data_IF_919855071767
#
_entry.id   IF_919855071767
#
_cell.length_a   1.000
_cell.length_b   1.000
_cell.length_c   1.000
_cell.angle_alpha   90.00
_cell.angle_beta   90.00
_cell.angle_gamma   90.00
#
_symmetry.space_group_name_H-M   'P 1'
#
loop_
_entity.id
_entity.type
_entity.pdbx_description
1 polymer ?
#
# COMPACT_ATOMS: atom_id res chain seq x y z
N UNK A 1 -0.48 -0.29 2.24
CA UNK A 1 -1.55 -0.89 3.41
C UNK A 1 -2.91 -0.47 2.69
N UNK A 2 -3.79 0.54 2.30
CA UNK A 2 -5.05 0.36 1.93
C UNK A 2 -4.66 -0.37 -0.03
N UNK A 3 -4.16 -0.36 -0.67
CA UNK A 3 -3.80 -0.73 -1.64
C UNK A 3 -3.80 -2.31 -1.61
N UNK A 4 -3.84 -2.95 -0.48
CA UNK A 4 -3.61 -4.43 -0.30
C UNK A 4 -5.30 -5.02 -0.39
N UNK A 5 -5.61 -5.79 -1.18
CA UNK A 5 -7.06 -5.95 -1.59
C UNK A 5 -7.69 -6.77 -0.30
N UNK A 6 -6.93 -7.12 0.53
CA UNK A 6 -7.54 -7.97 1.60
C UNK A 6 -8.29 -6.49 2.48
N UNK A 7 -6.90 -6.03 3.11
CA UNK A 7 -7.41 -4.60 3.78
C UNK A 7 -8.44 -3.95 3.32
N UNK A 8 -8.27 -3.61 2.28
CA UNK A 8 -9.25 -2.35 1.41
C UNK A 8 -10.53 -2.78 1.15
N UNK A 9 -10.83 -4.15 1.16
CA UNK A 9 -11.65 -5.04 0.95
C UNK A 9 -12.69 -4.74 2.60
N UNK A 10 -12.12 -5.04 3.72
CA UNK A 10 -12.51 -5.01 4.78
C UNK A 10 -13.14 -3.29 5.28
N UNK A 11 -12.18 -2.89 4.68
CA UNK A 11 -12.34 -1.06 4.93
C UNK A 11 -13.86 -1.20 4.32
N UNK A 12 -14.01 -1.29 2.99
CA UNK A 12 -14.85 -0.93 2.71
C UNK A 12 -16.54 -2.37 3.26
N UNK A 13 -15.98 -2.76 3.56
CA UNK A 13 -17.05 -3.59 4.59
C UNK A 13 -17.42 -3.44 5.91
N UNK A 14 -16.75 -2.40 6.46
CA UNK A 14 -16.94 -1.90 7.57
C UNK A 14 -17.70 -0.28 7.53
N UNK A 15 -17.38 0.52 5.90
CA UNK A 15 -18.15 1.24 5.74
C UNK A 15 -19.52 1.13 4.86
N UNK A 16 -19.43 0.17 4.36
CA UNK A 16 -20.91 -0.72 3.41
C UNK A 16 -21.92 -0.68 4.84
N UNK A 17 -21.55 -1.72 6.03
CA UNK A 17 -22.15 -2.37 7.13
C UNK A 17 -22.54 -0.96 7.63
N UNK A 18 -21.99 0.01 8.04
CA UNK A 18 -21.80 1.22 8.72
C UNK A 18 -23.23 2.27 7.74
N UNK A 19 -22.99 1.94 7.02
CA UNK A 19 -24.00 2.93 5.99
C UNK A 19 -24.87 2.76 5.44
N UNK A 20 -25.64 1.25 5.75
CA UNK A 20 -26.98 0.32 5.75
C UNK A 20 -28.34 1.25 5.42
N UNK A 21 -29.23 1.12 4.66
CA UNK A 21 -30.04 1.97 4.46
C UNK A 21 -31.35 1.31 5.93
N UNK A 22 -31.99 1.79 6.36
CA UNK A 22 -33.40 1.48 6.92
C UNK A 22 -34.26 0.95 6.01
N UNK A 23 -35.30 0.34 6.70
CA UNK A 23 -36.88 -0.24 5.61
C UNK A 23 -37.26 0.97 5.06
N UNK A 24 -37.06 2.47 5.34
CA UNK A 24 -37.83 3.23 4.81
C UNK A 24 -36.60 3.86 4.24
N UNK A 25 -35.27 3.21 3.19
CA UNK A 25 -34.32 3.63 2.94
C UNK A 25 -33.67 4.90 3.54
N UNK A 26 -33.70 5.50 4.66
CA UNK A 26 -32.61 5.88 5.38
C UNK A 26 -31.75 6.00 6.29
N UNK A 27 -30.90 6.12 5.75
CA UNK A 27 -29.43 6.15 6.63
C UNK A 27 -29.42 6.14 7.87
N UNK A 28 -29.99 7.71 8.77
CA UNK A 28 -29.90 7.76 9.49
C UNK A 28 -31.56 8.41 9.86
N UNK A 29 -31.83 7.89 10.99
CA UNK A 29 -33.18 7.83 11.52
C UNK A 29 -33.53 8.74 12.34
N UNK A 30 -34.02 10.42 12.32
CA UNK A 30 -34.10 11.22 13.32
C UNK A 30 -34.98 10.75 14.57
N UNK A 31 -35.15 10.44 15.64
CA UNK A 31 -35.92 10.59 16.44
C UNK A 31 -36.17 11.73 17.62
N UNK A 32 -36.96 12.15 17.45
CA UNK A 32 -37.30 13.20 18.81
C UNK A 32 -39.07 13.85 18.49
N UNK A 33 -39.02 13.90 19.67
CA UNK A 33 -40.40 14.70 20.31
C UNK A 33 -41.17 15.36 19.99
N UNK A 34 -39.90 16.90 19.37
CA UNK A 34 -40.35 18.00 18.80
C UNK A 34 -40.60 18.07 17.40
N UNK A 35 -41.15 17.41 16.47
CA UNK A 35 -41.22 17.68 15.12
C UNK A 35 -41.03 19.05 14.52
N UNK A 36 -40.56 20.54 14.97
CA UNK A 36 -39.89 21.19 14.48
C UNK A 36 -38.35 21.19 14.38
N UNK A 37 -37.95 19.96 15.30
CA UNK A 37 -36.93 19.54 15.54
C UNK A 37 -36.29 18.75 14.73
N UNK A 38 -36.94 17.74 15.16
CA UNK A 38 -37.01 17.00 13.80
C UNK A 38 -36.84 17.21 12.19
N UNK A 39 -37.29 17.72 12.11
CA UNK A 39 -37.56 18.84 10.38
C UNK A 39 -36.47 19.13 10.25
N UNK A 40 -35.51 20.43 11.41
CA UNK A 40 -34.24 21.06 11.08
C UNK A 40 -33.47 20.26 11.05
N UNK A 41 -33.13 18.76 11.92
CA UNK A 41 -31.84 17.95 11.81
C UNK A 41 -32.03 17.17 10.63
N UNK A 42 -33.39 17.07 9.95
CA UNK A 42 -33.39 16.19 8.59
C UNK A 42 -33.28 17.17 7.34
N UNK A 43 -32.92 18.60 7.23
CA UNK A 43 -32.43 19.31 6.94
C UNK A 43 -31.29 19.66 6.79
N UNK A 44 -30.65 19.31 7.52
CA UNK A 44 -29.41 19.51 8.33
C UNK A 44 -28.46 18.13 7.51
N UNK A 45 -29.16 17.36 7.64
CA UNK A 45 -28.31 16.09 7.41
C UNK A 45 -28.57 15.62 6.29
N UNK A 46 -29.43 15.59 5.29
CA UNK A 46 -30.45 15.15 3.77
C UNK A 46 -29.52 16.60 2.78
N UNK A 47 -30.53 17.53 3.59
CA UNK A 47 -30.38 18.53 2.27
C UNK A 47 -29.16 19.36 2.30
N UNK A 48 -28.14 20.08 3.34
CA UNK A 48 -26.87 20.36 3.54
C UNK A 48 -25.66 19.66 3.52
N UNK A 49 -25.78 18.65 4.26
CA UNK A 49 -24.61 17.72 4.50
C UNK A 49 -24.79 16.70 3.67
N UNK A 50 -25.67 15.96 3.20
CA UNK A 50 -25.88 14.99 2.17
C UNK A 50 -25.83 13.79 2.98
N UNK A 51 -26.05 13.55 3.85
CA UNK A 51 -25.07 11.71 4.26
C UNK A 51 -25.53 10.74 3.22
N UNK A 52 -26.36 10.70 2.54
CA UNK A 52 -26.45 9.49 1.58
C UNK A 52 -25.61 9.23 1.00
N UNK A 53 -24.98 10.35 0.23
CA UNK A 53 -23.63 10.25 -0.73
C UNK A 53 -22.32 10.42 0.03
N UNK A 54 -22.00 11.48 1.07
CA UNK A 54 -20.96 11.85 1.22
C UNK A 54 -20.86 10.94 3.07
N UNK A 55 -21.51 10.40 3.61
CA UNK A 55 -21.62 9.34 4.81
C UNK A 55 -19.92 8.25 4.34
N UNK A 56 -20.57 7.56 3.21
CA UNK A 56 -19.77 6.85 2.81
C UNK A 56 -18.31 6.81 2.96
N UNK A 57 -17.85 8.06 1.86
CA UNK A 57 -16.46 7.98 2.01
C UNK A 57 -15.50 8.46 3.78
N UNK A 58 -16.44 9.50 3.93
CA UNK A 58 -16.27 10.11 5.62
C UNK A 58 -16.01 8.96 6.78
N UNK A 59 -16.85 7.74 6.77
CA UNK A 59 -16.64 6.49 7.72
C UNK A 59 -15.39 5.90 6.99
N UNK A 60 -14.85 6.07 5.87
CA UNK A 60 -14.08 4.74 5.51
C UNK A 60 -12.72 5.54 5.58
N UNK A 61 -12.59 6.86 5.65
CA UNK A 61 -11.59 7.75 6.33
C UNK A 61 -11.40 7.48 7.42
N UNK A 62 -12.65 7.50 8.24
CA UNK A 62 -12.44 7.55 9.79
C UNK A 62 -12.13 6.33 9.57
N UNK A 63 -12.43 4.99 9.77
CA UNK A 63 -11.82 4.00 9.96
C UNK A 63 -10.83 3.58 9.69
N UNK A 64 -10.06 4.21 8.33
CA UNK A 64 -8.44 4.57 7.66
C UNK A 64 -7.68 5.28 8.37
N UNK A 65 -7.66 6.47 9.01
CA UNK A 65 -7.07 7.32 9.31
C UNK A 65 -7.34 7.49 11.16
N UNK A 66 -8.76 7.04 11.51
CA UNK A 66 -8.95 7.14 13.16
C UNK A 66 -9.49 8.11 13.40
N UNK A 67 -9.12 9.00 12.72
CA UNK A 67 -9.69 10.36 12.70
C UNK A 67 -10.57 11.15 11.04
N UNK A 68 -11.28 11.59 11.37
CA UNK A 68 -12.03 12.59 10.29
C UNK A 68 -12.10 13.98 10.57
N UNK A 69 -12.11 15.14 9.75
CA UNK A 69 -12.22 16.25 10.01
C UNK A 69 -12.95 16.76 9.07
N UNK A 70 -13.85 17.77 9.51
CA UNK A 70 -14.90 18.67 8.36
C UNK A 70 -15.05 19.73 8.76
N UNK A 71 -14.59 20.81 7.84
CA UNK A 71 -15.32 22.21 7.61
C UNK A 71 -16.31 22.98 7.77
N UNK A 72 -17.01 23.38 8.99
CA UNK A 72 -18.53 23.73 9.02
C UNK A 72 -18.39 25.23 8.27
N UNK A 73 -18.80 25.55 6.89
CA UNK A 73 -18.98 26.97 6.75
C UNK A 73 -20.13 27.17 7.46
N UNK A 74 -20.25 28.46 7.88
CA UNK A 74 -21.26 29.31 8.98
C UNK A 74 -21.34 30.01 8.90
N UNK A 75 -22.49 30.59 7.96
CA UNK A 75 -22.61 31.73 7.66
C UNK A 75 -23.53 32.37 9.29
N UNK A 76 -23.62 33.29 9.89
CA UNK A 76 -24.05 34.39 10.46
C UNK A 76 -26.03 34.63 10.45
N UNK A 77 -26.78 33.93 11.58
CA UNK A 77 -28.26 33.24 11.34
C UNK A 77 -28.76 32.86 10.33
N UNK A 78 -28.11 32.20 9.52
CA UNK A 78 -28.34 30.96 8.43
C UNK A 78 -27.95 29.34 9.02
N UNK A 79 -27.13 29.52 10.27
CA UNK A 79 -26.26 28.13 9.87
C UNK A 79 -25.21 27.65 9.15
N UNK A 80 -25.33 26.16 9.25
CA UNK A 80 -24.47 25.76 8.18
C UNK A 80 -24.82 25.60 7.03
N UNK A 81 -24.05 26.02 6.03
CA UNK A 81 -24.43 26.04 4.49
C UNK A 81 -24.30 25.38 4.02
N UNK A 82 -22.80 24.60 3.98
CA UNK A 82 -22.09 23.70 3.47
C UNK A 82 -20.90 22.70 4.38
N UNK A 83 -20.17 21.67 4.20
CA UNK A 83 -19.44 20.80 4.27
C UNK A 83 -18.13 20.88 3.49
N UNK A 84 -17.10 20.90 4.02
CA UNK A 84 -15.62 20.55 3.38
C UNK A 84 -15.09 19.07 3.92
N UNK A 85 -14.84 18.12 3.89
CA UNK A 85 -13.57 17.19 4.63
C UNK A 85 -12.49 17.73 4.07
N UNK A 86 -11.73 17.83 5.11
CA UNK A 86 -10.69 18.39 5.84
C UNK A 86 -9.60 16.76 5.92
N UNK A 87 -8.24 17.02 5.32
CA UNK A 87 -7.62 15.71 5.35
C UNK A 87 -6.65 15.97 6.86
N UNK A 88 -6.71 14.75 7.17
CA UNK A 88 -5.88 14.23 8.73
C UNK A 88 -4.85 14.90 8.71
N UNK A 89 -3.75 14.95 7.61
CA UNK A 89 -2.41 15.46 7.73
C UNK A 89 -1.95 16.66 7.96
N UNK A 90 -3.37 17.84 7.56
CA UNK A 90 -2.90 18.83 7.19
C UNK A 90 -3.86 19.57 8.45
N UNK A 91 -5.06 19.23 9.27
CA UNK A 91 -5.32 19.51 10.24
C UNK A 91 -4.41 19.17 11.98
N UNK A 92 -4.07 20.20 12.60
CA UNK A 92 -3.64 19.97 13.71
C UNK A 92 -4.61 20.37 14.81
N UNK A 93 -4.76 19.82 16.24
CA UNK A 93 -5.34 19.87 17.51
C UNK A 93 -4.72 20.54 18.22
N UNK A 94 -5.41 21.42 18.60
CA UNK A 94 -4.16 22.55 19.60
C UNK A 94 -5.40 22.69 21.13
N UNK A 95 -4.58 21.81 21.77
CA UNK A 95 -5.43 21.68 23.29
C UNK A 95 -4.16 22.48 24.26
N UNK A 96 -4.44 22.83 25.50
CA UNK A 96 -3.51 23.74 26.26
C UNK A 96 -2.44 24.77 25.36
N UNK A 97 -2.53 24.88 24.76
CA UNK A 97 -1.67 26.45 23.77
C UNK A 97 -1.67 27.02 24.67
N UNK A 98 -3.24 28.34 25.54
CA UNK A 98 -2.80 29.39 26.05
C UNK A 98 -2.81 29.06 27.53
N UNK A 99 -1.70 29.64 28.24
CA UNK A 99 -1.80 29.29 29.35
C UNK A 99 -2.75 30.29 29.96
N UNK A 100 -3.54 31.16 29.60
CA UNK A 100 -4.78 32.08 29.91
C UNK A 100 -5.87 31.20 30.04
N UNK A 101 -6.19 30.10 29.29
CA UNK A 101 -7.32 29.43 28.75
C UNK A 101 -6.91 27.91 28.68
N UNK A 102 -6.84 27.42 29.54
CA UNK A 102 -6.45 25.67 29.27
C UNK A 102 -7.18 24.78 28.75
N UNK A 103 -8.47 25.20 28.69
CA UNK A 103 -9.60 24.87 27.91
C UNK A 103 -10.06 25.00 26.44
N UNK A 104 -9.60 25.87 25.83
CA UNK A 104 -9.67 26.51 24.97
C UNK A 104 -8.70 25.11 23.64
N UNK A 105 -10.04 24.62 22.84
CA UNK A 105 -9.10 23.76 21.67
C UNK A 105 -9.68 24.89 20.35
N UNK A 106 -8.28 24.35 19.64
CA UNK A 106 -8.42 25.35 18.57
C UNK A 106 -7.72 24.52 17.26
N UNK A 107 -8.16 24.34 16.30
CA UNK A 107 -8.04 23.26 14.91
C UNK A 107 -6.85 24.94 13.98
N UNK A 108 -4.96 24.14 13.89
CA UNK A 108 -4.45 25.01 12.92
C UNK A 108 -4.43 23.75 11.43
N UNK A 109 -4.76 24.65 10.50
CA UNK A 109 -4.81 24.11 8.81
C UNK A 109 -3.29 24.41 8.50
N UNK A 110 -2.45 23.62 8.54
CA UNK A 110 -0.97 23.82 7.81
C UNK A 110 -1.63 23.03 6.25
N UNK A 111 -1.15 24.20 5.14
CA UNK A 111 -1.92 23.62 3.99
C UNK A 111 -0.39 23.55 2.72
N UNK A 112 -0.01 22.13 3.21
CA UNK A 112 0.98 22.09 1.88
C UNK A 112 0.17 22.05 0.46
N UNK A 113 -0.83 21.64 0.52
CA UNK A 113 -1.44 22.13 -0.81
C UNK A 113 -2.92 22.99 -1.00
N UNK A 114 -2.46 24.42 -0.23
CA UNK A 114 -3.24 25.05 0.07
C UNK A 114 -4.50 25.25 -1.31
N UNK A 115 -4.58 25.08 -2.34
CA UNK A 115 -5.36 24.82 -3.57
C UNK A 115 -6.65 24.49 -3.44
N UNK A 116 -7.11 23.36 -2.58
CA UNK A 116 -8.48 22.84 -2.85
C UNK A 116 -9.29 22.84 -1.82
N UNK A 117 -8.17 22.91 -0.58
CA UNK A 117 -9.52 22.58 0.64
C UNK A 117 -10.19 23.62 1.83
N UNK A 118 -9.90 25.28 1.41
CA UNK A 118 -9.86 26.06 2.29
C UNK A 118 -10.29 26.49 1.04
N UNK A 119 -11.33 28.29 1.20
CA UNK A 119 -11.76 28.98 0.66
C UNK A 119 -11.12 30.37 0.51
N UNK A 120 -9.90 30.72 1.33
CA UNK A 120 -9.42 31.66 1.67
C UNK A 120 -7.95 31.58 1.58
N UNK A 121 -6.97 31.90 0.43
CA UNK A 121 -5.89 31.80 0.73
C UNK A 121 -5.05 31.67 1.77
N UNK A 122 -4.63 31.88 2.96
CA UNK A 122 -4.27 32.29 4.00
C UNK A 122 -3.51 31.09 4.73
N UNK A 123 -1.68 30.91 4.68
CA UNK A 123 -1.04 30.09 4.83
C UNK A 123 -1.48 29.39 6.00
N UNK A 124 -2.67 29.81 6.93
CA UNK A 124 -2.29 29.30 8.63
C UNK A 124 -3.79 29.96 8.98
N UNK A 125 -4.27 29.19 8.90
CA UNK A 125 -5.45 29.48 9.34
C UNK A 125 -6.19 28.84 10.57
N UNK A 126 -6.07 29.38 12.07
CA UNK A 126 -6.77 29.15 13.21
C UNK A 126 -8.01 28.94 13.10
N UNK A 127 -8.87 27.93 13.12
CA UNK A 127 -10.15 27.43 13.09
C UNK A 127 -10.41 27.28 14.55
N UNK A 128 -11.87 27.63 15.20
CA UNK A 128 -12.41 27.54 16.40
C UNK A 128 -12.78 26.21 16.19
N UNK A 129 -13.66 26.01 17.46
CA UNK A 129 -14.05 24.28 17.90
C UNK A 129 -15.00 23.93 17.51
N UNK A 130 -15.81 24.99 16.91
CA UNK A 130 -17.18 25.21 15.91
C UNK A 130 -17.65 25.47 14.78
N UNK A 131 -16.27 25.71 14.17
CA UNK A 131 -16.26 25.30 12.95
C UNK A 131 -15.41 24.30 12.26
N UNK A 132 -15.26 23.45 12.65
CA UNK A 132 -14.63 21.80 12.40
C UNK A 132 -15.04 20.78 13.63
N UNK A 133 -15.94 20.29 12.96
CA UNK A 133 -16.07 18.86 13.57
C UNK A 133 -15.46 17.71 13.48
N UNK A 134 -14.90 17.66 14.24
CA UNK A 134 -13.95 16.26 14.35
C UNK A 134 -14.37 14.91 15.01
N UNK A 135 -14.93 14.25 13.92
CA UNK A 135 -14.54 12.49 14.64
C UNK A 135 -13.93 11.48 14.60
N UNK A 136 -13.81 10.94 15.68
CA UNK A 136 -12.41 10.12 16.19
C UNK A 136 -12.93 8.81 16.70
N UNK A 137 -11.96 7.83 16.59
CA UNK A 137 -12.13 6.74 17.10
C UNK A 137 -11.38 6.30 18.43
N UNK A 138 -12.15 6.17 19.62
CA UNK A 138 -11.61 6.11 20.70
C UNK A 138 -10.92 4.90 21.07
N UNK A 139 -10.12 4.38 21.12
CA UNK A 139 -9.85 2.79 21.60
C UNK A 139 -8.57 3.08 22.62
N UNK A 140 -7.53 3.79 22.49
CA UNK A 140 -6.58 4.62 23.24
C UNK A 140 -5.89 5.38 23.48
N UNK A 141 -5.89 5.50 25.17
CA UNK A 141 -5.24 6.49 25.99
C UNK A 141 -4.35 7.47 25.16
N UNK A 142 -3.04 6.55 24.62
CA UNK A 142 -2.03 7.08 24.31
C UNK A 142 -2.37 7.97 23.33
N UNK A 143 -3.04 8.04 22.20
CA UNK A 143 -3.28 8.58 21.23
C UNK A 143 -4.56 9.65 21.37
N UNK A 144 -4.82 9.94 21.89
CA UNK A 144 -5.25 11.18 23.14
C UNK A 144 -4.43 12.52 22.77
N UNK A 145 -4.69 13.51 21.85
CA UNK A 145 -6.27 14.03 21.70
C UNK A 145 -6.74 13.58 20.06
N UNK A 146 -6.12 12.61 19.53
CA UNK A 146 -6.46 11.72 18.11
C UNK A 146 -7.57 10.70 18.41
N UNK A 147 -7.63 10.14 17.28
CA UNK A 147 -8.06 8.79 17.53
C UNK A 147 -7.06 7.54 16.95
N UNK A 148 -7.41 6.41 16.97
CA UNK A 148 -6.53 5.22 16.10
C UNK A 148 -7.42 4.69 15.30
N UNK A 149 -6.35 4.68 14.14
CA UNK A 149 -6.65 3.78 12.96
C UNK A 149 -7.16 2.40 13.81
N UNK A 150 -8.01 1.82 12.90
CA UNK A 150 -8.28 0.54 12.60
C UNK A 150 -7.81 -0.73 12.43
N UNK A 151 -6.99 -0.28 11.52
CA UNK A 151 -5.10 -0.63 10.59
C UNK A 151 -3.99 -0.70 11.61
N UNK A 152 -4.17 0.03 12.81
CA UNK A 152 -2.90 0.15 13.50
C UNK A 152 -2.74 -1.19 13.94
N UNK A 153 -3.92 -2.19 14.62
CA UNK A 153 -3.75 -3.50 15.00
C UNK A 153 -2.98 -4.64 13.60
N UNK A 154 -3.54 -4.16 12.53
CA UNK A 154 -2.83 -4.92 11.26
C UNK A 154 -1.34 -4.34 11.23
N UNK A 155 -0.93 -3.63 11.26
CA UNK A 155 0.20 -2.89 10.86
C UNK A 155 1.40 -3.75 10.81
N UNK A 156 1.84 -4.32 11.82
CA UNK A 156 2.84 -5.07 12.01
C UNK A 156 2.53 -6.53 11.35
N UNK A 157 1.43 -7.53 11.30
CA UNK A 157 1.58 -8.33 11.11
C UNK A 157 1.48 -8.43 9.51
N UNK A 158 0.86 -7.78 8.81
CA UNK A 158 0.55 -6.86 7.27
C UNK A 158 2.36 -7.11 6.47
N UNK A 159 2.91 -5.96 7.98
CA UNK A 159 4.40 -6.31 7.28
C UNK A 159 5.30 -7.50 7.15
N UNK A 160 5.12 -8.35 8.26
CA UNK A 160 5.26 -9.82 8.18
C UNK A 160 4.67 -10.50 6.77
N UNK A 161 3.17 -10.27 6.50
CA UNK A 161 3.38 -11.12 5.29
C UNK A 161 3.71 -10.21 4.01
N UNK A 162 3.71 -9.15 3.81
CA UNK A 162 4.61 -8.76 2.53
C UNK A 162 5.96 -9.00 2.34
N UNK A 163 6.62 -9.30 3.90
CA UNK A 163 7.71 -9.61 3.60
C UNK A 163 8.15 -11.11 3.65
N UNK A 164 7.25 -11.95 3.94
CA UNK A 164 6.92 -13.40 3.40
C UNK A 164 6.66 -13.65 1.96
N UNK A 165 5.95 -12.76 1.43
CA UNK A 165 4.87 -13.29 -0.10
C UNK A 165 6.45 -12.75 -0.95
N UNK A 166 7.05 -11.67 -0.51
CA UNK A 166 8.45 -11.02 -1.48
C UNK A 166 9.43 -11.80 -0.76
N UNK A 167 10.01 -12.56 0.50
CA UNK A 167 10.70 -13.98 0.45
C UNK A 167 10.45 -15.08 -0.13
N UNK A 168 9.35 -15.51 -0.52
CA UNK A 168 9.12 -16.34 -1.24
C UNK A 168 8.80 -16.46 -3.13
N UNK A 169 8.41 -15.18 -3.10
CA UNK A 169 8.62 -15.09 -4.94
C UNK A 169 10.05 -15.09 -5.21
N UNK A 170 10.76 -14.30 -4.70
CA UNK A 170 12.60 -14.23 -4.70
C UNK A 170 13.09 -15.56 -4.82
N UNK A 171 12.50 -16.31 -3.81
CA UNK A 171 13.14 -17.64 -3.34
C UNK A 171 13.05 -18.68 -4.67
N UNK A 172 11.75 -18.02 -5.10
CA UNK A 172 11.25 -19.24 -6.29
C UNK A 172 11.96 -18.77 -7.32
N UNK A 173 11.69 -17.31 -7.77
CA UNK A 173 12.75 -16.73 -8.64
C UNK A 173 14.03 -17.10 -8.86
N UNK A 174 14.97 -17.17 -7.66
CA UNK A 174 15.97 -17.32 -7.54
C UNK A 174 16.45 -19.16 -8.07
N UNK A 175 15.41 -20.06 -7.62
CA UNK A 175 15.93 -21.23 -8.06
C UNK A 175 15.09 -21.93 -9.14
N UNK A 176 14.32 -21.23 -9.70
CA UNK A 176 13.54 -21.41 -11.41
C UNK A 176 14.37 -21.89 -11.84
N UNK A 177 15.73 -20.99 -12.26
CA UNK A 177 16.62 -21.90 -13.39
C UNK A 177 17.37 -22.46 -12.53
N UNK A 178 17.88 -23.54 -13.51
CA UNK A 178 18.76 -24.80 -13.09
C UNK A 178 20.01 -24.56 -13.30
N UNK A 179 20.55 -24.78 -11.86
CA UNK A 179 21.93 -23.85 -12.17
C UNK A 179 23.02 -25.83 -12.47
N UNK A 180 23.95 -25.10 -13.36
CA UNK A 180 24.45 -26.52 -13.54
C UNK A 180 26.24 -26.14 -13.81
N UNK A 181 26.78 -26.88 -12.99
CA UNK A 181 28.23 -26.79 -12.42
C UNK A 181 28.72 -27.75 -14.06
N UNK A 182 29.61 -27.16 -14.57
CA UNK A 182 30.13 -28.08 -15.79
C UNK A 182 31.69 -28.08 -15.47
N UNK A 183 32.17 -28.92 -14.54
CA UNK A 183 34.17 -29.50 -14.35
C UNK A 183 34.15 -29.84 -15.43
N UNK A 184 35.20 -29.29 -15.81
CA UNK A 184 36.02 -29.35 -17.68
C UNK A 184 37.28 -30.01 -16.79
N UNK A 185 37.67 -30.75 -17.12
CA UNK A 185 39.30 -31.39 -16.78
C UNK A 185 39.94 -30.68 -17.96
N UNK A 186 41.36 -29.99 -17.33
CA UNK A 186 42.06 -29.66 -18.03
C UNK A 186 43.58 -30.07 -17.67
N UNK A 187 43.59 -31.43 -18.29
CA UNK A 187 44.94 -32.46 -18.44
C UNK A 187 46.17 -31.74 -18.66
N UNK A 188 46.65 -31.69 -19.24
CA UNK A 188 48.44 -31.29 -19.27
C UNK A 188 48.30 -30.02 -19.62
N UNK A 189 47.04 -29.17 -19.84
CA UNK A 189 47.70 -27.95 -20.49
C UNK A 189 48.41 -26.47 -18.93
N UNK A 190 49.47 -26.11 -19.62
CA UNK A 190 50.02 -25.12 -18.92
C UNK A 190 49.52 -24.15 -18.22
N UNK A 191 49.19 -23.46 -16.97
CA UNK A 191 48.52 -22.55 -16.58
C UNK A 191 48.13 -21.36 -16.99
N UNK A 192 49.08 -20.88 -17.93
CA UNK A 192 48.87 -19.71 -18.28
C UNK A 192 47.97 -19.51 -19.85
N UNK A 193 47.69 -20.68 -20.37
CA UNK A 193 47.10 -21.32 -21.60
C UNK A 193 45.50 -21.75 -21.03
N UNK A 194 45.47 -22.00 -19.53
CA UNK A 194 44.16 -22.40 -19.21
C UNK A 194 42.86 -21.17 -19.58
N UNK A 195 42.85 -20.40 -19.22
CA UNK A 195 41.95 -19.10 -19.20
C UNK A 195 41.37 -18.96 -20.93
N UNK A 196 42.53 -19.05 -21.57
CA UNK A 196 41.90 -19.01 -23.26
C UNK A 196 41.47 -20.32 -23.57
N UNK A 197 41.64 -21.51 -22.98
CA UNK A 197 40.89 -22.77 -23.67
C UNK A 197 39.31 -22.69 -22.94
N UNK A 198 39.41 -21.94 -21.29
CA UNK A 198 38.10 -21.93 -20.63
C UNK A 198 36.99 -20.94 -21.86
N UNK A 199 37.59 -19.79 -22.01
CA UNK A 199 37.30 -18.84 -22.76
C UNK A 199 36.57 -19.11 -23.75
N UNK A 200 37.37 -20.26 -25.26
CA UNK A 200 37.50 -20.86 -26.28
C UNK A 200 35.72 -21.72 -25.85
N UNK A 201 35.90 -22.49 -24.56
CA UNK A 201 34.55 -23.27 -24.83
C UNK A 201 33.20 -22.69 -24.41
N UNK A 202 33.86 -21.69 -23.42
CA UNK A 202 32.38 -21.05 -22.97
C UNK A 202 31.77 -20.40 -23.99
N UNK A 203 32.62 -19.73 -25.40
CA UNK A 203 32.12 -19.11 -26.10
C UNK A 203 31.54 -19.85 -27.37
N UNK A 204 31.97 -20.88 -27.29
CA UNK A 204 31.34 -22.28 -28.18
C UNK A 204 30.28 -22.81 -27.84
N UNK A 205 29.92 -22.94 -26.49
CA UNK A 205 28.78 -23.08 -26.10
C UNK A 205 27.47 -22.34 -25.72
N UNK A 206 27.79 -20.96 -25.50
CA UNK A 206 27.34 -20.00 -25.12
C UNK A 206 26.37 -19.88 -26.63
N UNK A 207 26.95 -19.95 -27.86
CA UNK A 207 26.46 -19.56 -29.27
C UNK A 207 26.04 -20.82 -29.89
N UNK A 208 25.93 -22.08 -29.29
CA UNK A 208 25.35 -23.28 -30.36
C UNK A 208 23.83 -23.15 -30.75
N UNK A 209 23.46 -22.43 -32.07
CA UNK A 209 22.15 -22.25 -32.51
C UNK A 209 21.12 -23.22 -32.20
N UNK A 210 20.05 -22.80 -31.98
CA UNK A 210 19.06 -23.68 -32.36
C UNK A 210 18.59 -23.92 -33.63
N UNK A 211 18.15 -25.05 -34.22
CA UNK A 211 17.51 -25.05 -35.55
C UNK A 211 16.32 -25.39 -35.24
N UNK A 212 15.29 -24.63 -35.85
CA UNK A 212 14.22 -25.10 -36.16
C UNK A 212 13.57 -26.09 -37.17
N UNK A 213 13.64 -27.22 -36.96
CA UNK A 213 12.98 -28.55 -37.71
C UNK A 213 12.27 -28.68 -38.98
N UNK A 214 11.47 -27.45 -38.63
CA UNK A 214 10.10 -27.15 -39.40
C UNK A 214 10.74 -26.02 -40.90
N UNK A 215 11.66 -25.15 -40.50
CA UNK A 215 11.23 -24.24 -41.61
C UNK A 215 13.15 -23.96 -41.73
N UNK A 216 14.28 -24.98 -41.12
CA UNK A 216 15.59 -24.78 -41.48
C UNK A 216 16.73 -23.61 -41.06
N UNK A 217 15.76 -22.75 -40.57
CA UNK A 217 15.74 -21.14 -40.28
C UNK A 217 16.71 -21.14 -39.54
N UNK A 218 18.66 -20.63 -38.89
CA UNK A 218 19.21 -20.73 -38.35
C UNK A 218 18.95 -19.39 -37.11
N UNK A 219 18.11 -19.63 -36.37
CA UNK A 219 17.68 -18.47 -35.34
C UNK A 219 18.44 -18.39 -34.54
N UNK A 220 19.62 -16.95 -35.10
CA UNK A 220 21.16 -16.81 -33.94
C UNK A 220 20.25 -15.91 -33.23
N UNK A 221 18.99 -15.23 -32.43
CA UNK A 221 18.41 -14.48 -31.66
C UNK A 221 17.92 -14.35 -30.54
N UNK A 222 18.06 -15.68 -29.81
CA UNK A 222 17.54 -16.48 -28.92
C UNK A 222 17.42 -17.48 -28.32
N UNK A 223 18.61 -17.81 -27.93
CA UNK A 223 18.89 -19.36 -27.32
C UNK A 223 18.50 -18.72 -25.43
N UNK A 224 17.45 -19.54 -25.61
CA UNK A 224 16.82 -19.67 -24.39
C UNK A 224 17.51 -20.44 -23.33
N UNK A 225 18.56 -21.49 -23.93
CA UNK A 225 19.02 -22.12 -22.73
C UNK A 225 20.80 -21.08 -22.76
N UNK A 226 20.92 -19.93 -23.05
CA UNK A 226 21.99 -19.14 -22.66
C UNK A 226 21.74 -18.33 -21.60
N UNK A 227 19.86 -18.34 -21.05
CA UNK A 227 19.60 -17.36 -20.12
C UNK A 227 19.62 -18.00 -18.18
N UNK A 228 20.23 -19.68 -18.75
CA UNK A 228 20.29 -20.18 -17.45
C UNK A 228 21.84 -19.74 -16.75
N UNK A 229 22.10 -19.61 -15.44
CA UNK A 229 23.77 -19.22 -14.58
C UNK A 229 24.24 -20.87 -14.88
N UNK A 230 24.92 -21.05 -15.68
CA UNK A 230 25.86 -21.84 -15.73
C UNK A 230 27.12 -21.56 -15.18
N UNK A 231 27.83 -22.26 -14.24
CA UNK A 231 29.28 -22.36 -13.87
C UNK A 231 30.17 -23.18 -14.48
N UNK A 232 31.17 -22.86 -15.07
CA UNK A 232 32.38 -23.33 -15.63
C UNK A 232 33.57 -23.52 -14.38
N UNK A 233 33.79 -24.73 -14.38
CA UNK A 233 35.12 -25.15 -13.01
C UNK A 233 36.09 -25.61 -13.59
N UNK A 234 37.66 -25.35 -13.37
CA UNK A 234 38.37 -25.72 -14.01
C UNK A 234 38.76 -27.05 -12.83
N UNK A 235 38.95 -28.10 -13.66
CA UNK A 235 39.63 -29.19 -12.51
C UNK A 235 41.07 -30.29 -13.41
N UNK A 236 41.25 -30.30 -12.29
CA UNK A 236 42.93 -30.87 -12.65
C UNK A 236 42.97 -32.62 -11.98
N UNK A 237 43.05 -33.77 -12.61
CA UNK A 237 42.90 -34.85 -11.75
C UNK A 237 43.03 -36.05 -12.76
N UNK A 238 43.56 -37.02 -12.40
CA UNK A 238 43.70 -38.29 -13.73
C UNK A 238 42.41 -39.28 -13.33
N UNK A 239 41.59 -38.97 -12.45
CA UNK A 239 40.49 -39.62 -11.85
C UNK A 239 38.77 -39.03 -11.80
N UNK A 240 38.64 -37.33 -12.01
CA UNK A 240 37.65 -37.18 -12.06
C UNK A 240 37.30 -35.96 -13.88
N UNK A 241 36.71 -37.01 -14.51
CA UNK A 241 36.46 -36.69 -16.15
C UNK A 241 35.30 -35.64 -16.02
N UNK A 242 35.48 -35.03 -16.84
CA UNK A 242 34.05 -33.68 -17.50
C UNK A 242 33.02 -34.09 -16.84
N UNK A 243 32.68 -33.95 -16.18
CA UNK A 243 31.00 -33.87 -15.24
C UNK A 243 29.98 -32.96 -15.13
N UNK A 244 28.85 -33.17 -15.50
CA UNK A 244 27.83 -31.88 -15.55
C UNK A 244 26.82 -32.32 -14.09
N UNK A 245 27.19 -31.49 -12.90
CA UNK A 245 26.47 -30.84 -12.13
C UNK A 245 25.47 -30.45 -11.62
N UNK A 246 24.10 -31.11 -11.73
CA UNK A 246 23.09 -29.98 -11.82
C UNK A 246 22.92 -30.06 -9.99
N UNK A 247 22.84 -28.76 -9.74
CA UNK A 247 22.24 -28.44 -8.53
C UNK A 247 20.45 -28.45 -8.71
N UNK A 248 19.92 -28.86 -7.88
CA UNK A 248 18.72 -29.06 -8.34
C UNK A 248 17.78 -27.50 -7.77
N UNK A 249 16.70 -27.39 -8.70
CA UNK A 249 16.19 -26.50 -8.63
C UNK A 249 15.20 -26.35 -7.55
N UNK A 250 13.98 -25.39 -7.92
CA UNK A 250 13.06 -25.68 -6.97
C UNK A 250 12.31 -27.25 -6.79
N UNK A 251 12.31 -27.67 -5.71
CA UNK A 251 11.78 -28.94 -5.34
C UNK A 251 10.39 -28.52 -4.67
N UNK A 252 9.33 -29.07 -5.18
CA UNK A 252 7.88 -28.68 -4.67
C UNK A 252 7.64 -29.31 -3.09
N UNK A 253 8.66 -29.13 -2.57
CA UNK A 253 8.37 -29.11 -1.28
C UNK A 253 7.26 -28.10 -0.83
N UNK A 254 6.07 -27.99 -0.12
CA UNK A 254 5.02 -27.13 -0.18
C UNK A 254 5.29 -26.19 1.39
#
# INVERSE_FOLDING_TARGET
>A
MDEDPIISSALDIYSDESTVDNVESEILKIKSDNPKVAKILHNLFYDILNVEFNLWPWLRNLTKYGDHFLYLEIIDKIGIVNVRPMSAYEVFRLEDHDPEQPKLVQFEVTPEDARNTLPFGDPQQLLESYEVAHFRLLSDANFIPYGKSMLEGARKVWKQLQLMEDAMLIHRIMRAPEKRIFKLDIGNIPPNEVENFMQQIINKMKKIPVIDQKTGDYNLRYNMESTTEDYFLPVRGSDSGTAIETLQGLANDG
#
